data_IF_355919993507
#
_entry.id   IF_355919993507
#
_cell.length_a   1.000
_cell.length_b   1.000
_cell.length_c   1.000
_cell.angle_alpha   90.00
_cell.angle_beta   90.00
_cell.angle_gamma   90.00
#
_symmetry.space_group_name_H-M   'P 1'
#
loop_
_entity.id
_entity.type
_entity.pdbx_description
1 polymer ?
#
# COMPACT_ATOMS: atom_id res chain seq x y z
N UNK A 1 1.96 -3.19 29.08
CA UNK A 1 1.77 -4.18 28.49
C UNK A 1 3.14 -5.11 28.07
N UNK A 2 3.27 -6.16 27.59
CA UNK A 2 4.47 -6.69 26.80
C UNK A 2 4.63 -6.08 25.19
N UNK A 3 5.71 -5.23 25.34
CA UNK A 3 6.55 -4.68 23.83
C UNK A 3 6.47 -6.07 22.73
N UNK A 4 5.93 -6.11 21.50
CA UNK A 4 6.16 -6.40 20.60
C UNK A 4 6.42 -6.10 19.08
N UNK A 5 7.16 -6.23 18.88
CA UNK A 5 8.46 -5.65 17.56
C UNK A 5 8.34 -6.78 16.94
N UNK A 6 7.93 -6.05 15.67
CA UNK A 6 8.53 -7.64 14.07
C UNK A 6 9.30 -6.36 13.25
N UNK A 7 10.52 -6.75 12.79
CA UNK A 7 10.87 -6.32 11.41
C UNK A 7 11.24 -7.77 10.47
N UNK A 8 10.68 -7.55 9.60
CA UNK A 8 11.32 -8.13 7.85
C UNK A 8 11.96 -7.37 7.15
N UNK A 9 12.50 -8.25 6.84
CA UNK A 9 13.23 -7.91 5.44
C UNK A 9 13.19 -8.14 4.35
N UNK A 10 13.74 -7.57 3.06
CA UNK A 10 13.53 -8.90 1.70
C UNK A 10 14.63 -8.57 1.08
N UNK A 11 14.89 -9.67 0.32
CA UNK A 11 16.22 -9.14 -1.20
C UNK A 11 15.44 -9.65 -2.55
N UNK A 12 14.65 -8.47 -3.11
CA UNK A 12 14.47 -8.57 -4.31
C UNK A 12 15.10 -9.12 -5.68
N UNK A 13 16.16 -8.27 -5.84
CA UNK A 13 17.21 -7.88 -6.53
C UNK A 13 18.19 -9.21 -7.18
N UNK A 14 18.85 -10.03 -5.84
CA UNK A 14 19.43 -11.32 -5.38
C UNK A 14 19.32 -11.51 -4.10
N UNK A 15 19.42 -12.97 -4.26
CA UNK A 15 19.90 -13.42 -3.11
C UNK A 15 20.90 -13.20 -2.14
N UNK A 16 20.92 -12.79 -0.69
CA UNK A 16 22.27 -12.96 -0.15
C UNK A 16 22.88 -14.63 -0.26
N UNK A 17 24.36 -13.88 -0.29
CA UNK A 17 24.86 -15.18 -0.13
C UNK A 17 25.51 -15.43 1.30
N UNK A 18 26.30 -16.94 1.23
CA UNK A 18 26.68 -17.54 2.26
C UNK A 18 27.28 -16.64 3.49
N UNK A 19 28.55 -15.53 3.08
CA UNK A 19 28.63 -15.11 4.02
C UNK A 19 27.97 -13.63 4.72
N UNK A 20 26.78 -13.61 3.63
CA UNK A 20 26.15 -12.43 4.05
C UNK A 20 24.95 -13.08 5.14
N UNK A 21 24.49 -13.99 4.87
CA UNK A 21 23.64 -14.70 5.85
C UNK A 21 24.04 -14.82 7.03
N UNK A 22 25.35 -15.26 7.13
CA UNK A 22 26.42 -15.51 8.46
C UNK A 22 26.51 -14.20 8.67
N UNK A 23 27.02 -13.29 8.37
CA UNK A 23 26.88 -12.00 9.08
C UNK A 23 25.46 -11.28 9.53
N UNK A 24 24.27 -11.83 9.09
CA UNK A 24 23.21 -11.75 9.24
C UNK A 24 22.69 -12.55 10.47
N UNK A 25 23.03 -13.65 10.87
CA UNK A 25 22.89 -14.58 11.50
C UNK A 25 23.62 -14.26 13.07
N UNK A 26 25.23 -13.39 12.65
CA UNK A 26 25.34 -12.59 14.29
C UNK A 26 24.26 -11.93 14.61
N UNK A 27 23.41 -10.71 14.15
CA UNK A 27 22.91 -10.07 14.55
C UNK A 27 21.90 -10.36 15.89
N UNK A 28 21.42 -11.78 15.44
CA UNK A 28 20.01 -12.02 16.57
C UNK A 28 20.47 -13.70 16.47
N UNK A 29 20.58 -13.78 17.22
CA UNK A 29 20.25 -16.01 17.63
C UNK A 29 18.59 -16.17 16.88
N UNK A 30 17.48 -15.45 17.27
CA UNK A 30 16.24 -16.00 17.07
C UNK A 30 16.13 -15.18 15.63
N UNK A 31 16.93 -14.76 14.61
CA UNK A 31 16.41 -14.51 13.08
C UNK A 31 15.98 -16.01 12.40
N UNK A 32 14.71 -15.69 12.10
CA UNK A 32 14.40 -16.44 10.73
C UNK A 32 14.81 -16.56 9.45
N UNK A 33 15.73 -16.83 9.19
CA UNK A 33 16.63 -16.12 8.08
C UNK A 33 16.99 -17.14 6.47
N UNK A 34 16.42 -17.09 5.77
CA UNK A 34 16.43 -17.74 4.16
C UNK A 34 17.21 -16.43 3.68
N UNK A 35 17.86 -17.07 2.22
CA UNK A 35 18.38 -16.64 1.15
C UNK A 35 17.96 -15.19 0.74
N UNK A 36 16.39 -15.28 0.60
CA UNK A 36 16.06 -13.79 0.44
C UNK A 36 15.01 -13.10 1.90
N UNK A 37 14.68 -13.78 2.71
CA UNK A 37 14.19 -13.20 3.41
C UNK A 37 14.50 -13.05 5.04
N UNK A 38 14.46 -12.06 5.83
CA UNK A 38 15.26 -12.11 7.40
C UNK A 38 14.18 -11.77 8.06
N UNK A 39 13.36 -12.10 9.30
CA UNK A 39 12.27 -11.88 10.12
C UNK A 39 13.06 -12.04 11.71
N UNK A 40 12.65 -10.99 12.53
CA UNK A 40 13.22 -11.06 13.78
C UNK A 40 12.25 -10.27 14.67
N UNK A 41 11.34 -11.30 15.57
CA UNK A 41 10.11 -10.58 16.56
C UNK A 41 11.10 -10.25 17.85
N UNK A 42 10.84 -9.46 18.47
CA UNK A 42 11.11 -9.37 19.76
C UNK A 42 9.62 -8.73 20.65
N UNK A 43 10.07 -9.43 21.61
CA UNK A 43 9.06 -9.52 23.40
C UNK A 43 9.59 -7.97 23.99
N UNK A 44 11.03 -7.88 24.14
CA UNK A 44 11.54 -7.24 25.45
C UNK A 44 12.78 -6.72 24.24
N UNK A 45 12.59 -5.62 24.51
CA UNK A 45 14.02 -5.21 23.86
C UNK A 45 14.08 -4.75 22.73
N UNK A 46 14.93 -4.04 21.47
CA UNK A 46 14.91 -3.30 20.28
C UNK A 46 15.95 -4.25 19.60
N UNK A 47 16.03 -3.88 18.24
CA UNK A 47 16.73 -4.57 16.98
C UNK A 47 18.10 -4.26 17.24
N UNK A 48 18.85 -5.21 17.26
CA UNK A 48 20.32 -5.33 17.72
C UNK A 48 21.21 -3.97 16.28
N UNK A 49 21.31 -3.28 16.38
CA UNK A 49 21.76 -2.06 15.48
C UNK A 49 21.20 -0.97 15.18
N UNK A 50 20.82 -1.04 13.88
CA UNK A 50 20.62 0.28 12.56
C UNK A 50 19.43 -0.52 11.31
N UNK A 51 18.71 -0.52 11.88
CA UNK A 51 17.74 -1.70 10.63
C UNK A 51 17.64 -1.04 9.50
N UNK A 52 17.51 -0.07 9.07
CA UNK A 52 18.11 0.96 7.81
C UNK A 52 19.65 0.69 7.26
N UNK A 53 20.29 0.77 8.13
CA UNK A 53 22.05 -0.11 8.21
C UNK A 53 22.12 -1.46 7.10
N UNK A 54 21.12 -2.25 7.83
CA UNK A 54 21.33 -3.60 7.82
C UNK A 54 19.93 -3.97 5.91
N UNK A 55 19.23 -2.96 5.88
CA UNK A 55 18.69 -2.75 4.54
C UNK A 55 19.55 -2.62 3.57
N UNK A 56 19.75 -1.26 4.18
CA UNK A 56 20.69 -0.46 2.48
C UNK A 56 22.02 -1.50 2.39
N UNK A 57 22.76 -2.24 3.18
CA UNK A 57 24.11 -3.37 2.94
C UNK A 57 23.31 -4.34 2.10
N UNK A 58 21.83 -5.35 2.61
CA UNK A 58 21.92 -6.06 2.05
C UNK A 58 20.84 -6.85 1.59
N UNK A 59 19.21 -5.77 1.68
CA UNK A 59 17.95 -6.09 1.75
C UNK A 59 17.44 -4.68 0.91
N UNK A 60 16.19 -5.03 -0.15
CA UNK A 60 15.85 -4.24 -0.81
C UNK A 60 14.62 -3.49 -0.72
N UNK A 61 13.43 -4.38 0.25
CA UNK A 61 12.60 -4.06 1.08
C UNK A 61 12.76 -4.30 2.55
N UNK A 62 11.92 -3.04 3.68
CA UNK A 62 11.76 -3.56 5.35
C UNK A 62 10.76 -3.41 5.63
N UNK A 63 10.25 -3.82 6.53
CA UNK A 63 8.99 -3.43 7.31
C UNK A 63 9.13 -3.84 8.61
N UNK A 64 8.84 -2.73 9.54
CA UNK A 64 8.51 -2.80 10.87
C UNK A 64 7.22 -2.51 11.29
N UNK A 65 6.95 -3.33 12.55
CA UNK A 65 5.86 -3.09 12.99
C UNK A 65 5.56 -3.60 14.45
N UNK A 66 5.06 -2.55 15.70
CA UNK A 66 4.86 -3.31 17.24
C UNK A 66 3.46 -3.13 17.31
N UNK A 67 3.50 -3.15 18.37
CA UNK A 67 2.25 -3.34 19.76
C UNK A 67 1.89 -2.02 20.06
N UNK A 68 2.02 -0.71 19.74
CA UNK A 68 1.60 0.42 20.12
C UNK A 68 1.72 1.22 18.49
N UNK A 69 1.65 0.99 17.81
CA UNK A 69 0.88 1.93 16.70
C UNK A 69 2.13 1.97 15.93
N UNK A 70 3.33 1.92 15.96
CA UNK A 70 4.52 1.74 14.85
C UNK A 70 4.92 1.29 13.50
N UNK A 71 4.50 1.83 12.75
CA UNK A 71 4.31 0.92 11.45
C UNK A 71 5.22 1.86 10.52
N UNK A 72 6.13 1.09 10.02
CA UNK A 72 7.54 1.69 8.94
C UNK A 72 7.85 0.54 7.75
N UNK A 73 7.44 1.13 6.66
CA UNK A 73 7.56 0.35 5.16
C UNK A 73 9.19 1.12 4.49
N UNK A 74 9.84 0.83 4.18
CA UNK A 74 11.49 1.29 4.06
C UNK A 74 11.96 0.14 2.35
N UNK A 75 11.41 1.31 1.33
CA UNK A 75 12.14 0.33 -0.06
C UNK A 75 13.64 0.97 -0.56
N UNK A 76 14.24 0.42 -1.04
CA UNK A 76 15.79 0.68 -1.43
C UNK A 76 15.76 0.97 -3.32
N UNK A 77 16.16 1.48 -3.62
CA UNK A 77 15.97 1.67 -5.09
C UNK A 77 17.84 1.63 -5.68
N UNK A 78 18.30 1.39 -6.65
CA UNK A 78 19.60 1.73 -7.02
C UNK A 78 19.34 2.56 -7.75
N UNK A 79 20.49 3.85 -7.48
CA UNK A 79 20.66 5.37 -7.58
C UNK A 79 20.40 5.73 -8.91
N UNK A 80 20.51 4.71 -10.67
CA UNK A 80 20.41 5.17 -11.71
C UNK A 80 18.75 4.92 -12.34
N UNK A 81 18.07 4.03 -11.17
CA UNK A 81 17.04 3.97 -11.76
C UNK A 81 15.82 4.76 -11.23
N UNK A 82 15.94 5.34 -10.05
CA UNK A 82 15.33 7.15 -9.82
C UNK A 82 15.87 7.71 -9.28
N UNK A 83 14.89 8.90 -9.95
CA UNK A 83 15.22 10.49 -9.58
C UNK A 83 13.94 10.85 -7.97
N UNK A 84 14.74 11.38 -7.24
CA UNK A 84 14.94 11.27 -6.30
C UNK A 84 13.55 12.89 -5.89
N UNK A 85 13.73 13.64 -7.10
CA UNK A 85 12.81 14.75 -7.87
C UNK A 85 11.22 14.26 -7.76
N UNK A 86 11.29 13.40 -8.32
CA UNK A 86 9.60 12.23 -8.71
C UNK A 86 8.66 11.97 -7.53
N UNK A 87 10.01 11.49 -6.53
CA UNK A 87 9.45 11.71 -4.99
C UNK A 87 9.07 12.48 -3.88
N UNK A 88 9.97 13.58 -4.09
CA UNK A 88 10.02 15.00 -3.47
C UNK A 88 8.94 15.52 -3.60
N UNK A 89 7.76 15.76 -4.37
CA UNK A 89 6.27 16.28 -3.81
C UNK A 89 5.85 15.82 -2.70
N UNK A 90 5.65 14.30 -2.01
CA UNK A 90 5.06 13.48 -1.42
C UNK A 90 5.30 13.42 -0.62
N UNK A 91 7.04 13.57 -0.26
CA UNK A 91 7.73 13.69 1.18
C UNK A 91 6.80 14.52 2.24
N UNK A 92 6.38 14.09 3.73
CA UNK A 92 5.93 14.88 4.30
C UNK A 92 6.51 14.87 5.17
N UNK A 93 7.34 15.85 6.37
CA UNK A 93 7.83 15.69 7.76
C UNK A 93 7.29 14.77 8.49
N UNK A 94 8.30 14.01 9.09
CA UNK A 94 8.49 12.64 9.55
C UNK A 94 7.47 11.32 9.71
N UNK A 95 6.99 11.84 8.17
CA UNK A 95 6.15 10.13 7.50
C UNK A 95 6.53 9.96 6.51
N UNK A 96 7.05 10.96 5.67
CA UNK A 96 7.64 10.41 4.68
C UNK A 96 8.86 10.66 3.97
N UNK A 97 9.60 10.32 4.17
CA UNK A 97 11.36 10.80 3.61
C UNK A 97 12.26 10.03 2.65
N UNK A 98 13.49 10.35 2.21
CA UNK A 98 14.13 9.94 1.06
C UNK A 98 15.26 10.33 1.99
N UNK A 99 16.18 9.53 1.69
CA UNK A 99 17.48 9.31 2.07
C UNK A 99 18.41 8.85 0.58
N UNK A 100 19.63 9.30 0.80
CA UNK A 100 20.52 9.08 0.10
C UNK A 100 21.57 8.16 0.86
N UNK A 101 22.00 6.51 0.00
CA UNK A 101 23.44 6.31 0.62
C UNK A 101 24.09 6.55 -1.10
N UNK A 102 25.58 6.04 -1.27
CA UNK A 102 26.33 5.79 -1.94
C UNK A 102 26.13 5.48 -3.06
N UNK A 103 25.37 4.60 -3.10
CA UNK A 103 24.96 3.57 -4.24
C UNK A 103 23.42 3.49 -4.41
N UNK A 104 22.36 3.64 -3.64
CA UNK A 104 20.68 3.75 -3.81
C UNK A 104 20.37 4.74 -2.76
N UNK A 105 18.91 4.72 -3.33
CA UNK A 105 18.33 5.83 -2.30
C UNK A 105 17.36 5.00 -1.65
N UNK A 106 16.80 5.37 -0.16
CA UNK A 106 16.35 4.66 0.26
C UNK A 106 14.61 5.44 0.39
N UNK A 107 13.51 5.01 0.11
CA UNK A 107 12.43 5.75 0.60
C UNK A 107 11.91 5.01 1.89
N UNK A 108 11.82 6.23 2.91
CA UNK A 108 10.74 5.28 4.18
C UNK A 108 9.87 6.47 4.07
N UNK A 109 8.39 5.35 4.55
CA UNK A 109 7.25 5.96 4.79
C UNK A 109 7.04 5.27 6.39
N UNK A 110 6.80 6.33 7.67
CA UNK A 110 6.77 5.63 8.31
C UNK A 110 5.37 6.27 9.25
N UNK A 111 4.65 5.74 10.26
CA UNK A 111 3.70 6.32 11.18
C UNK A 111 3.45 5.78 12.32
N UNK A 112 3.48 6.73 13.40
CA UNK A 112 3.61 6.61 14.88
C UNK A 112 2.24 6.84 15.18
N UNK A 113 1.71 5.82 15.44
CA UNK A 113 -0.09 6.38 16.22
C UNK A 113 0.35 6.32 17.55
N UNK A 114 0.05 7.64 18.41
CA UNK A 114 0.16 7.60 19.76
C UNK A 114 -0.98 6.25 20.54
N UNK A 115 -2.18 6.42 19.92
CA UNK A 115 -3.00 5.01 20.67
C UNK A 115 -2.95 3.89 19.79
N UNK A 116 -2.43 3.67 18.93
CA UNK A 116 -2.29 1.54 18.60
C UNK A 116 -2.39 0.91 18.85
N UNK A 117 -3.53 0.96 19.87
CA UNK A 117 -3.63 -0.79 20.72
C UNK A 117 -3.92 -1.45 19.86
N UNK A 118 -3.43 -1.87 18.34
CA UNK A 118 -4.18 -2.85 17.94
C UNK A 118 -3.07 -4.40 17.14
N UNK A 119 -3.74 -5.44 18.06
CA UNK A 119 -2.80 -6.70 18.07
C UNK A 119 -2.61 -7.08 16.36
N UNK A 120 -1.93 -6.76 15.86
CA UNK A 120 -1.19 -6.70 14.98
C UNK A 120 0.05 -7.91 14.97
N UNK A 121 -0.51 -9.19 14.36
CA UNK A 121 0.45 -10.20 13.63
C UNK A 121 1.06 -9.70 12.65
N UNK A 122 2.63 -9.53 12.96
CA UNK A 122 3.67 -9.19 11.77
C UNK A 122 3.91 -10.07 10.49
N UNK A 123 3.39 -11.18 10.25
CA UNK A 123 3.94 -12.10 9.67
C UNK A 123 2.91 -11.91 8.48
N UNK A 124 3.72 -11.96 6.82
CA UNK A 124 3.06 -12.15 5.98
C UNK A 124 2.82 -10.58 5.64
N UNK A 125 2.85 -9.50 6.33
CA UNK A 125 2.26 -8.38 5.49
C UNK A 125 3.78 -7.59 4.45
N UNK A 126 4.85 -7.96 4.46
CA UNK A 126 5.80 -7.44 3.32
C UNK A 126 5.43 -7.68 2.20
N UNK A 127 5.27 -8.97 1.91
CA UNK A 127 4.91 -9.97 0.36
C UNK A 127 4.08 -9.29 -0.08
N UNK A 128 2.75 -8.91 0.31
CA UNK A 128 1.84 -8.01 -0.88
C UNK A 128 2.33 -6.85 -1.06
N UNK A 129 3.42 -6.03 0.00
CA UNK A 129 3.94 -4.79 -0.51
C UNK A 129 4.98 -4.53 -1.38
N UNK A 130 5.76 -6.06 -1.48
CA UNK A 130 7.10 -5.50 -2.62
C UNK A 130 7.27 -5.61 -4.04
N UNK A 131 6.15 -5.64 -4.32
CA UNK A 131 5.33 -5.33 -5.65
C UNK A 131 5.42 -3.52 -6.39
N UNK A 132 5.01 -2.95 -4.78
CA UNK A 132 5.16 -1.53 -4.82
C UNK A 132 6.16 -0.76 -5.52
N UNK A 133 6.92 -1.45 -4.73
CA UNK A 133 8.75 -1.05 -5.51
C UNK A 133 9.09 -1.38 -6.45
N UNK A 134 8.32 -2.20 -7.71
CA UNK A 134 8.52 -2.39 -8.87
C UNK A 134 7.71 -1.17 -9.43
N UNK A 135 6.39 -0.72 -9.32
CA UNK A 135 5.26 0.35 -9.57
C UNK A 135 5.90 1.24 -9.15
N UNK A 136 6.40 1.65 -8.07
CA UNK A 136 7.92 2.98 -8.18
C UNK A 136 8.49 3.53 -8.91
N UNK A 137 9.34 1.60 -9.35
CA UNK A 137 10.52 2.06 -10.51
C UNK A 137 10.06 2.30 -11.83
N UNK A 138 8.83 2.18 -11.79
CA UNK A 138 7.90 1.85 -13.32
C UNK A 138 7.58 3.66 -13.60
N UNK A 139 7.22 3.87 -12.13
CA UNK A 139 6.80 5.17 -12.01
C UNK A 139 5.16 5.42 -11.73
N UNK A 140 4.76 4.45 -11.19
CA UNK A 140 3.75 4.65 -9.96
C UNK A 140 3.56 5.02 -9.06
N UNK A 141 3.37 6.22 -8.38
CA UNK A 141 3.40 6.97 -7.34
C UNK A 141 2.11 6.96 -6.50
N UNK A 142 1.30 5.94 -6.56
CA UNK A 142 -0.41 5.97 -6.26
C UNK A 142 0.34 5.67 -4.55
N UNK A 143 1.07 4.94 -4.63
CA UNK A 143 1.35 4.37 -3.00
C UNK A 143 1.91 5.67 -2.05
N UNK A 144 2.86 6.66 -2.52
CA UNK A 144 3.63 7.86 -1.77
C UNK A 144 2.12 8.69 -1.40
N UNK A 145 1.34 8.67 -2.73
CA UNK A 145 -0.08 9.77 -2.19
C UNK A 145 -0.94 9.23 -1.34
N UNK A 146 -1.02 7.72 -1.32
CA UNK A 146 -1.88 6.84 -0.53
C UNK A 146 -1.17 7.40 0.82
N UNK A 147 0.09 7.33 0.96
CA UNK A 147 1.05 7.21 2.25
C UNK A 147 0.38 9.13 2.93
N UNK A 148 0.78 9.96 1.63
CA UNK A 148 0.77 11.40 2.17
C UNK A 148 -1.14 11.65 2.63
N UNK A 149 -2.00 10.86 2.16
CA UNK A 149 -3.43 11.49 2.82
C UNK A 149 -3.09 10.66 4.15
N UNK A 150 -2.85 9.05 4.60
CA UNK A 150 -2.30 9.39 5.99
C UNK A 150 -2.00 10.29 6.62
N UNK A 151 -0.99 10.42 6.26
CA UNK A 151 0.05 11.37 6.88
C UNK A 151 -0.85 12.70 7.23
N UNK A 152 -1.51 13.27 6.73
CA UNK A 152 -2.61 14.47 6.86
C UNK A 152 -3.75 14.23 7.53
N UNK A 153 -4.16 12.96 7.42
CA UNK A 153 -4.77 12.27 8.24
C UNK A 153 -5.07 12.05 9.66
N UNK A 154 -3.38 11.78 9.96
CA UNK A 154 -2.94 11.75 11.53
C UNK A 154 -3.00 13.31 12.32
N UNK A 155 -2.44 14.54 11.16
CA UNK A 155 -1.79 15.73 11.79
C UNK A 155 -3.59 16.73 11.83
N UNK A 156 -4.76 16.05 11.32
CA UNK A 156 -5.73 16.79 10.98
C UNK A 156 -5.88 18.33 10.47
N UNK A 157 -7.03 18.95 11.24
CA UNK A 157 -6.44 20.45 10.81
C UNK A 157 -5.92 21.26 11.86
N UNK A 158 -4.69 21.65 11.39
CA UNK A 158 -3.39 22.93 12.37
C UNK A 158 -3.49 24.46 11.52
N UNK A 159 -3.45 25.20 12.53
CA UNK A 159 -3.32 26.33 11.71
C UNK A 159 -1.90 26.63 11.40
N UNK A 160 -0.94 25.78 11.63
CA UNK A 160 0.58 25.88 10.80
C UNK A 160 0.02 25.48 9.56
N UNK A 161 -0.76 24.84 9.06
CA UNK A 161 -0.76 23.64 8.03
C UNK A 161 -2.03 24.38 7.13
N UNK A 162 -2.43 25.42 6.79
CA UNK A 162 -3.26 25.88 6.03
C UNK A 162 -3.04 26.46 4.49
N UNK A 163 -1.67 26.98 4.24
CA UNK A 163 -0.71 26.74 2.95
C UNK A 163 -0.48 25.36 2.01
N UNK A 164 -0.67 24.30 3.03
CA UNK A 164 0.41 22.88 2.70
C UNK A 164 -0.77 22.67 1.58
N UNK A 165 -0.42 22.46 0.48
CA UNK A 165 -0.56 22.03 -0.91
C UNK A 165 -0.53 20.74 -1.17
N UNK A 166 -1.56 20.30 -1.75
CA UNK A 166 -1.75 18.79 -2.27
C UNK A 166 -0.16 18.69 -2.97
N UNK A 167 0.52 17.12 -3.11
CA UNK A 167 0.95 17.00 -4.23
C UNK A 167 0.00 16.68 -5.60
N UNK A 168 0.83 15.96 -6.57
CA UNK A 168 0.37 15.72 -8.03
C UNK A 168 -0.46 14.91 -7.20
N UNK A 169 -2.11 14.87 -7.49
CA UNK A 169 -3.23 13.83 -7.75
C UNK A 169 -2.63 12.61 -8.40
N UNK A 170 -2.12 11.46 -8.08
CA UNK A 170 -1.85 10.24 -9.43
C UNK A 170 -3.04 10.16 -10.01
N UNK A 171 -3.28 9.26 -11.04
CA UNK A 171 -4.11 8.87 -12.34
C UNK A 171 -4.78 7.70 -11.12
N UNK A 172 -5.93 7.13 -11.88
CA UNK A 172 -6.60 5.80 -11.54
C UNK A 172 -7.07 5.52 -10.03
N UNK A 173 -6.92 5.91 -9.28
CA UNK A 173 -7.20 6.14 -7.49
C UNK A 173 -8.27 5.29 -7.42
N UNK A 174 -9.76 5.29 -8.65
CA UNK A 174 -10.47 4.67 -8.05
C UNK A 174 -10.10 3.07 -8.92
N UNK A 175 -9.28 2.58 -9.14
CA UNK A 175 -8.86 1.09 -9.66
C UNK A 175 -7.56 0.87 -8.54
N UNK A 176 -7.59 0.77 -7.53
CA UNK A 176 -6.41 -0.28 -6.85
C UNK A 176 -6.23 -0.90 -7.39
N UNK A 177 -4.67 -1.54 -7.43
CA UNK A 177 -4.01 -2.82 -7.35
C UNK A 177 -4.25 -3.64 -6.23
N UNK A 178 -3.60 -4.69 -6.10
CA UNK A 178 -4.03 -5.53 -5.05
C UNK A 178 -2.81 -5.02 -4.05
N UNK A 179 -1.76 -4.73 -4.17
CA UNK A 179 -0.49 -4.46 -3.48
C UNK A 179 -0.99 -2.74 -3.05
N UNK A 180 -1.93 -2.21 -3.77
CA UNK A 180 -2.14 -0.72 -3.25
C UNK A 180 -3.45 -0.69 -2.36
N UNK A 181 -4.29 -1.79 -2.17
CA UNK A 181 -4.94 -2.22 -1.77
C UNK A 181 -4.58 -2.90 -0.19
N UNK A 182 -3.38 -3.70 0.20
CA UNK A 182 -2.37 -4.05 1.22
C UNK A 182 -1.85 -2.94 1.80
N UNK A 183 -1.30 -1.67 0.90
CA UNK A 183 -0.76 -1.07 1.58
C UNK A 183 -2.32 -0.31 2.62
N UNK A 184 -3.21 0.25 1.82
CA UNK A 184 -4.61 1.36 2.44
C UNK A 184 -5.29 0.18 3.41
N UNK A 185 -5.07 -1.04 3.95
CA UNK A 185 -5.27 -2.05 4.57
C UNK A 185 -4.18 -1.91 6.05
N UNK A 186 -2.71 -1.69 5.65
CA UNK A 186 -1.85 -1.90 6.71
C UNK A 186 -1.72 -0.98 7.24
N UNK A 187 -2.11 0.33 6.73
CA UNK A 187 -2.15 1.97 6.88
C UNK A 187 -3.62 2.06 7.71
N UNK A 188 -4.59 1.51 7.95
CA UNK A 188 -5.75 1.80 8.11
C UNK A 188 -6.21 3.46 7.53
N UNK A 189 -6.22 3.31 6.30
CA UNK A 189 -6.53 4.88 5.58
C UNK A 189 -8.15 5.23 5.57
N UNK A 190 -8.33 6.01 5.76
CA UNK A 190 -9.65 6.66 6.19
C UNK A 190 -10.95 6.74 4.32
N UNK A 191 -11.44 5.80 4.29
CA UNK A 191 -12.18 5.46 3.30
C UNK A 191 -13.05 6.57 3.02
N UNK A 192 -13.48 7.67 3.62
CA UNK A 192 -13.85 8.64 3.07
C UNK A 192 -13.14 9.80 2.74
N UNK A 193 -11.43 10.05 2.82
CA UNK A 193 -10.81 10.63 2.65
C UNK A 193 -10.46 10.21 1.08
N UNK A 194 -10.23 8.72 1.15
CA UNK A 194 -9.56 7.79 -0.33
C UNK A 194 -11.14 8.36 -1.23
N UNK A 195 -12.11 8.35 -0.89
CA UNK A 195 -13.13 8.88 -1.80
C UNK A 195 -12.76 10.25 -2.71
N UNK A 196 -12.62 11.03 -1.87
CA UNK A 196 -12.62 12.71 -1.81
C UNK A 196 -11.32 12.78 -2.68
N UNK A 197 -10.21 12.24 -2.73
CA UNK A 197 -8.81 12.08 -3.09
C UNK A 197 -9.57 11.47 -4.83
N UNK A 198 -10.15 10.57 -4.59
CA UNK A 198 -10.13 9.45 -5.80
C UNK A 198 -11.18 10.26 -6.96
N UNK A 199 -12.04 11.21 -6.00
CA UNK A 199 -12.77 11.78 -7.05
C UNK A 199 -12.21 13.23 -7.78
N UNK A 200 -10.51 13.64 -7.52
CA UNK A 200 -9.88 14.48 -8.18
C UNK A 200 -8.83 14.01 -8.83
N UNK A 201 -8.83 12.57 -8.91
CA UNK A 201 -7.97 11.63 -9.69
C UNK A 201 -8.02 11.73 -11.32
N UNK A 202 -7.77 12.00 -12.16
CA UNK A 202 -7.58 11.54 -13.51
C UNK A 202 -7.85 10.21 -13.67
N UNK A 203 -9.03 9.98 -14.54
CA UNK A 203 -9.26 8.08 -15.04
C UNK A 203 -8.18 7.92 -16.31
N UNK A 204 -7.75 7.31 -16.41
CA UNK A 204 -7.14 6.86 -17.65
C UNK A 204 -8.63 6.02 -18.12
N UNK A 205 -9.20 6.08 -18.79
CA UNK A 205 -10.50 5.16 -19.22
C UNK A 205 -9.70 4.39 -20.20
N UNK A 206 -10.16 3.17 -20.37
CA UNK A 206 -9.19 1.81 -21.10
C UNK A 206 -8.96 1.93 -22.71
N UNK A 207 -9.45 3.44 -23.29
CA UNK A 207 -8.67 4.04 -24.06
C UNK A 207 -6.67 4.10 -24.04
N UNK A 208 -6.55 2.53 -24.26
CA UNK A 208 -5.53 2.26 -23.80
C UNK A 208 -4.25 3.32 -23.77
N UNK A 209 -3.03 2.59 -22.86
CA UNK A 209 -1.88 3.46 -23.31
C UNK A 209 -1.49 3.50 -24.81
N UNK A 210 -0.85 4.71 -24.85
CA UNK A 210 -0.82 4.92 -26.25
C UNK A 210 -0.11 4.15 -26.82
N UNK A 211 -0.45 3.10 -27.71
CA UNK A 211 -0.01 1.89 -27.57
C UNK A 211 1.29 1.45 -27.37
N UNK A 212 1.49 0.58 -26.21
CA UNK A 212 2.84 0.22 -26.05
C UNK A 212 3.60 0.15 -27.17
N UNK A 213 2.83 -0.46 -27.98
CA UNK A 213 3.42 -1.06 -29.62
C UNK A 213 4.03 0.43 -30.53
N UNK A 214 3.21 1.47 -30.21
CA UNK A 214 3.53 2.95 -31.19
C UNK A 214 4.59 3.14 -30.25
N UNK A 215 4.79 3.70 -28.87
CA UNK A 215 6.13 4.29 -27.97
C UNK A 215 7.49 3.08 -28.37
N UNK A 216 7.34 1.73 -29.10
CA UNK A 216 8.11 0.55 -29.26
C UNK A 216 8.22 0.70 -30.87
N UNK A 217 7.66 1.24 -31.35
CA UNK A 217 7.68 1.28 -32.72
C UNK A 217 8.46 3.11 -32.99
N UNK A 218 8.05 4.01 -31.84
CA UNK A 218 8.69 5.12 -32.13
C UNK A 218 10.66 5.07 -31.22
N UNK A 219 10.86 4.00 -30.88
CA UNK A 219 12.38 4.01 -30.65
C UNK A 219 13.40 3.54 -32.33
N UNK A 220 14.42 3.95 -32.27
CA UNK A 220 15.50 3.68 -33.19
C UNK A 220 15.20 2.04 -33.33
N UNK A 221 16.19 1.20 -34.42
CA UNK A 221 16.49 0.28 -34.46
C UNK A 221 17.47 -0.09 -33.48
N UNK A 222 18.45 0.41 -33.30
CA UNK A 222 19.49 0.22 -32.35
C UNK A 222 18.85 0.00 -31.05
N UNK A 223 18.03 0.89 -30.67
CA UNK A 223 17.77 0.71 -28.93
C UNK A 223 17.05 -0.10 -29.16
N UNK A 224 15.98 -0.67 -29.82
CA UNK A 224 15.17 -1.89 -30.09
C UNK A 224 16.22 -2.80 -29.69
N UNK A 225 16.98 -2.81 -30.67
CA UNK A 225 18.27 -4.28 -30.57
C UNK A 225 18.99 -4.31 -29.05
N UNK A 226 19.02 -3.10 -28.55
CA UNK A 226 20.11 -2.77 -27.56
C UNK A 226 19.22 -3.75 -26.16
N UNK A 227 18.02 -3.11 -26.01
CA UNK A 227 17.11 -3.75 -25.43
C UNK A 227 16.83 -5.57 -25.37
N UNK A 228 16.50 -5.60 -26.66
CA UNK A 228 16.20 -6.77 -26.46
C UNK A 228 17.18 -7.65 -26.16
N UNK A 229 18.95 -7.50 -26.78
CA UNK A 229 19.63 -7.94 -25.89
C UNK A 229 20.61 -8.38 -24.71
N UNK A 230 19.97 -7.00 -24.41
CA UNK A 230 20.02 -6.84 -22.75
C UNK A 230 19.06 -7.28 -22.18
N UNK A 231 18.04 -7.90 -22.54
CA UNK A 231 17.01 -8.60 -22.06
C UNK A 231 16.91 -10.14 -22.07
N UNK A 232 17.66 -10.15 -23.14
CA UNK A 232 17.92 -11.72 -23.51
C UNK A 232 19.48 -12.25 -22.67
N UNK A 233 20.20 -11.53 -22.45
CA UNK A 233 21.30 -11.59 -21.04
C UNK A 233 20.92 -12.06 -19.80
N UNK A 234 19.13 -11.13 -19.61
CA UNK A 234 19.49 -11.38 -18.20
C UNK A 234 19.89 -10.57 -16.90
N UNK A 235 20.42 -9.01 -18.11
CA UNK A 235 20.57 -8.03 -16.79
C UNK A 235 19.55 -6.92 -16.53
N UNK A 236 19.64 -6.80 -15.02
CA UNK A 236 18.60 -6.69 -14.40
C UNK A 236 18.06 -5.51 -14.31
N UNK A 237 16.65 -5.20 -14.26
CA UNK A 237 15.82 -3.81 -14.62
C UNK A 237 15.62 -3.57 -16.15
N UNK A 238 16.09 -4.26 -16.82
CA UNK A 238 16.05 -3.60 -18.51
C UNK A 238 14.40 -3.41 -18.40
N UNK A 239 13.74 -4.16 -17.98
CA UNK A 239 12.24 -3.69 -17.97
C UNK A 239 11.97 -2.44 -17.26
N UNK A 240 12.60 -1.62 -16.65
CA UNK A 240 12.18 -1.20 -15.97
C UNK A 240 12.85 0.54 -16.91
N UNK A 241 14.24 0.10 -17.44
CA UNK A 241 14.75 1.48 -18.04
C UNK A 241 13.87 1.16 -19.44
N UNK A 242 13.17 -0.06 -19.99
CA UNK A 242 12.47 0.25 -21.19
C UNK A 242 11.37 0.97 -20.58
N UNK A 243 10.50 1.42 -20.00
CA UNK A 243 9.23 1.64 -19.07
C UNK A 243 9.91 3.05 -19.25
N UNK A 244 10.78 3.53 -18.58
CA UNK A 244 11.64 5.00 -18.05
C UNK A 244 11.61 5.45 -19.69
N UNK A 245 12.46 4.90 -20.37
CA UNK A 245 13.04 5.25 -22.08
C UNK A 245 11.26 5.59 -23.04
N UNK A 246 10.76 5.02 -22.76
CA UNK A 246 9.00 5.23 -23.44
C UNK A 246 8.45 6.33 -22.82
N UNK A 247 8.53 6.17 -21.74
CA UNK A 247 7.84 7.64 -21.00
C UNK A 247 8.31 8.66 -21.70
N UNK A 248 9.48 8.61 -21.25
CA UNK A 248 10.54 9.88 -21.68
C UNK A 248 10.08 10.59 -23.12
N UNK A 249 10.02 9.50 -24.04
CA UNK A 249 9.62 9.40 -25.49
C UNK A 249 7.79 10.15 -25.23
N UNK A 250 7.02 9.43 -25.15
CA UNK A 250 5.71 10.42 -24.57
C UNK A 250 6.11 11.38 -24.57
N UNK A 251 6.61 12.07 -22.92
CA UNK A 251 6.79 13.45 -22.81
C UNK A 251 7.33 14.61 -23.45
N UNK A 252 8.16 14.11 -24.46
CA UNK A 252 8.75 14.41 -25.74
C UNK A 252 8.05 14.42 -26.54
N UNK A 253 6.43 14.49 -26.97
CA UNK A 253 6.03 14.52 -28.29
C UNK A 253 5.02 15.32 -27.83
N UNK A 254 4.89 16.58 -28.79
CA UNK A 254 4.14 17.99 -29.33
C UNK A 254 2.78 17.96 -29.52
N UNK A 255 1.96 17.42 -28.24
CA UNK A 255 0.67 17.35 -28.64
C UNK A 255 0.08 17.24 -27.21
N UNK A 256 0.89 16.36 -25.82
CA UNK A 256 0.37 16.66 -24.86
C UNK A 256 0.22 18.38 -24.65
N UNK A 257 -0.81 19.11 -24.08
CA UNK A 257 -0.79 20.60 -23.47
C UNK A 257 0.26 20.04 -22.25
N UNK A 258 1.29 21.02 -21.72
CA UNK A 258 1.49 21.42 -20.56
C UNK A 258 0.30 22.49 -20.30
N UNK A 259 -0.57 21.34 -19.92
CA UNK A 259 -1.59 21.45 -18.74
C UNK A 259 -1.11 22.56 -17.57
N UNK A 260 -1.64 24.17 -17.71
CA UNK A 260 -0.89 24.92 -16.45
C UNK A 260 -1.28 23.95 -15.34
N UNK A 261 -0.73 23.39 -14.61
CA UNK A 261 -0.93 22.55 -13.64
C UNK A 261 -2.46 22.87 -12.91
N UNK A 262 -2.88 22.43 -12.28
CA UNK A 262 -4.32 22.77 -12.03
C UNK A 262 -4.29 23.22 -10.37
N UNK A 263 -4.89 24.36 -10.40
CA UNK A 263 -4.48 24.95 -9.24
C UNK A 263 -5.24 24.34 -7.74
N UNK A 264 -3.64 23.23 -7.04
CA UNK A 264 -3.48 22.33 -6.43
C UNK A 264 -4.17 23.05 -5.00
N UNK A 265 -5.40 21.85 -4.76
CA UNK A 265 -6.17 21.98 -3.66
C UNK A 265 -5.47 22.19 -1.79
N UNK A 266 -6.14 23.07 -1.19
CA UNK A 266 -5.09 23.07 0.19
C UNK A 266 -5.42 21.93 1.19
N UNK A 267 -4.38 21.23 2.02
CA UNK A 267 -5.14 20.41 3.05
C UNK A 267 -6.05 20.57 3.41
N UNK A 268 -6.50 21.90 4.34
CA UNK A 268 -7.63 22.04 4.52
C UNK A 268 -9.26 22.24 3.79
N UNK A 269 -8.82 22.56 2.32
CA UNK A 269 -10.30 22.39 1.68
C UNK A 269 -10.07 20.76 1.47
N UNK A 270 -9.30 19.53 1.10
CA UNK A 270 -9.28 18.15 1.48
C UNK A 270 -10.14 17.60 2.76
N UNK A 271 -9.35 18.12 4.01
CA UNK A 271 -10.32 17.55 4.87
C UNK A 271 -11.41 18.22 5.84
N UNK A 272 -12.07 19.57 4.94
CA UNK A 272 -13.58 19.74 5.11
C UNK A 272 -14.08 19.12 4.40
N UNK A 273 -13.69 18.61 3.08
CA UNK A 273 -14.91 17.89 2.19
C UNK A 273 -14.94 16.78 2.70
N UNK A 274 -13.60 16.10 2.79
CA UNK A 274 -13.83 14.59 4.27
C UNK A 274 -15.02 14.70 4.86
N UNK A 275 -14.58 15.40 6.12
CA UNK A 275 -15.99 15.80 7.04
C UNK A 275 -17.39 16.00 6.29
N UNK A 276 -17.58 16.80 5.07
CA UNK A 276 -19.10 17.14 4.66
C UNK A 276 -19.07 15.19 4.49
N UNK A 277 -18.21 14.95 3.59
CA UNK A 277 -18.69 13.35 3.43
C UNK A 277 -18.87 12.49 4.43
N UNK A 278 -18.37 12.36 5.31
CA UNK A 278 -18.69 11.56 6.72
C UNK A 278 -20.06 12.08 7.34
N UNK A 279 -20.08 13.18 7.56
CA UNK A 279 -21.25 13.72 7.98
C UNK A 279 -22.39 13.28 6.85
N UNK A 280 -22.39 12.78 5.58
CA UNK A 280 -23.55 12.55 4.98
C UNK A 280 -23.58 11.23 5.05
N UNK A 281 -22.52 10.31 4.90
CA UNK A 281 -22.33 8.90 4.97
C UNK A 281 -23.01 8.18 6.29
N UNK A 282 -22.66 9.20 7.55
CA UNK A 282 -23.00 9.05 8.79
C UNK A 282 -24.85 8.74 8.36
N UNK A 283 -25.04 9.97 8.05
CA UNK A 283 -26.44 10.60 8.21
C UNK A 283 -27.34 9.72 7.07
N UNK A 284 -26.78 9.06 6.39
CA UNK A 284 -27.41 7.94 5.57
C UNK A 284 -27.36 6.79 6.26
N UNK A 285 -26.49 6.14 6.97
CA UNK A 285 -26.20 4.83 7.89
C UNK A 285 -26.92 4.94 8.65
N UNK A 286 -27.41 6.08 10.11
CA UNK A 286 -28.10 6.23 10.61
C UNK A 286 -29.78 6.52 10.07
N UNK A 287 -29.92 6.86 8.92
CA UNK A 287 -31.38 6.84 8.52
C UNK A 287 -31.45 5.44 7.83
N UNK A 288 -30.42 4.42 7.07
CA UNK A 288 -30.67 2.84 6.65
C UNK A 288 -31.36 2.10 7.83
N UNK A 289 -30.72 2.09 9.48
CA UNK A 289 -30.71 1.47 10.32
C UNK A 289 -32.13 1.02 10.43
N UNK A 290 -32.72 1.90 10.96
CA UNK A 290 -34.75 2.23 11.11
C UNK A 290 -35.33 1.48 10.28
N UNK A 291 -35.14 1.09 8.81
CA UNK A 291 -35.32 0.52 8.52
C UNK A 291 -35.27 -0.95 7.70
N UNK A 292 -34.18 -1.13 8.27
CA UNK A 292 -33.45 -2.55 8.39
C UNK A 292 -34.21 -3.19 9.39
N UNK A 293 -34.17 -2.71 10.36
CA UNK A 293 -34.68 -3.23 12.05
C UNK A 293 -36.51 -3.75 11.47
N UNK A 294 -37.16 -2.34 10.84
CA UNK A 294 -38.60 -2.09 10.07
C UNK A 294 -38.58 -3.72 9.27
N UNK A 295 -37.64 -4.08 8.49
CA UNK A 295 -37.35 -5.21 7.36
C UNK A 295 -37.78 -6.54 8.13
N UNK A 296 -36.91 -6.39 9.11
CA UNK A 296 -36.72 -7.95 9.93
C UNK A 296 -37.79 -8.13 11.16
N UNK A 297 -38.29 -7.10 11.76
CA UNK A 297 -39.51 -6.96 12.34
C UNK A 297 -40.51 -7.64 12.17
N UNK A 298 -41.05 -8.15 10.76
CA UNK A 298 -42.23 -8.53 10.77
C UNK A 298 -42.54 -10.00 10.37
N UNK A 299 -40.90 -10.59 9.91
CA UNK A 299 -40.47 -12.01 9.79
C UNK A 299 -40.12 -12.78 11.21
N UNK A 300 -39.76 -11.37 12.34
CA UNK A 300 -39.64 -12.66 13.79
C UNK A 300 -40.98 -12.63 14.33
N UNK A 301 -42.39 -11.87 13.94
CA UNK A 301 -43.14 -11.83 14.29
C UNK A 301 -43.64 -13.16 13.91
N UNK A 302 -44.32 -13.39 12.38
CA UNK A 302 -44.39 -14.43 11.95
C UNK A 302 -44.06 -15.56 12.43
N UNK A 303 -42.79 -15.88 12.36
CA UNK A 303 -41.89 -17.04 13.09
C UNK A 303 -42.35 -17.42 14.22
N UNK A 304 -42.88 -16.35 15.17
CA UNK A 304 -43.37 -16.72 16.40
C UNK A 304 -44.61 -17.33 16.37
N UNK A 305 -45.56 -17.12 15.68
CA UNK A 305 -47.09 -17.21 15.43
C UNK A 305 -47.14 -18.60 15.23
N UNK A 306 -45.99 -18.99 13.88
CA UNK A 306 -46.08 -20.44 13.56
C UNK A 306 -45.74 -21.37 14.16
N UNK A 307 -44.88 -21.14 15.64
CA UNK A 307 -44.89 -22.61 16.34
C UNK A 307 -45.50 -23.02 17.46
N UNK A 308 -46.94 -22.23 17.52
CA UNK A 308 -47.91 -22.58 18.76
C UNK A 308 -49.03 -23.26 18.00
N UNK A 309 -49.33 -23.64 16.62
CA UNK A 309 -49.99 -24.06 15.92
C UNK A 309 -50.16 -25.51 15.81
N UNK A 310 -48.77 -26.25 16.21
CA UNK A 310 -48.61 -27.93 15.44
C UNK A 310 -49.40 -28.83 16.61
N UNK A 311 -50.37 -29.28 16.43
CA UNK A 311 -50.95 -30.35 17.57
C UNK A 311 -49.84 -31.77 17.50
N UNK A 312 -49.67 -32.12 18.24
CA UNK A 312 -48.72 -33.56 18.77
C UNK A 312 -49.48 -34.89 18.35
N UNK A 313 -49.40 -35.83 17.84
CA UNK A 313 -50.06 -37.03 17.00
C UNK A 313 -49.24 -38.05 17.37
N UNK A 314 -49.44 -38.93 18.73
CA UNK A 314 -49.20 -40.07 19.08
C UNK A 314 -49.37 -41.27 17.52
N UNK A 315 -48.37 -42.44 17.38
CA UNK A 315 -48.51 -43.32 16.71
C UNK A 315 -47.90 -44.37 17.65
N UNK A 316 -48.85 -45.50 17.89
CA UNK A 316 -48.13 -46.76 19.00
C UNK A 316 -48.14 -47.53 17.46
N UNK A 317 -47.65 -48.87 18.17
CA UNK A 317 -47.59 -50.20 17.39
C UNK A 317 -47.18 -50.92 16.31
N UNK A 318 -45.86 -51.72 16.40
CA UNK A 318 -45.92 -53.19 16.79
C UNK A 318 -45.18 -54.11 15.95
N UNK A 319 -44.48 -55.11 16.73
CA UNK A 319 -44.42 -56.47 16.29
C UNK A 319 -44.16 -57.76 15.22
N UNK A 320 -43.27 -58.56 15.34
CA UNK A 320 -42.57 -59.83 15.30
C UNK A 320 -42.54 -59.78 13.43
N UNK A 321 -41.72 -60.72 12.95
CA UNK A 321 -40.47 -62.02 13.48
C UNK A 321 -39.77 -62.33 12.40
N UNK A 322 -38.99 -62.90 12.42
CA UNK A 322 -38.92 -64.08 12.91
C UNK A 322 -37.28 -65.38 13.11
N UNK A 323 -36.74 -66.00 14.06
CA UNK A 323 -35.53 -67.31 13.96
C UNK A 323 -34.20 -65.97 14.27
#
# INVERSE_FOLDING_TARGET
>A
MSEYQYYEFQAIDRPLHAAEQAEISRLSRRVALTPRQAVFTYNYGDFPGNPIHVLAKYFDAMLYLANWGSKQLVFRFPRSLIDVKTLAPYCFPDVISTSLTKDAVLLDIRFDEEEGESWIEGEGWLSPLVPLRQDILRGDLRVLYLAWLKAVALIGESEEDEDLREPPVPADLQTLSAPLKAFVELCELDQDLLTVASAASAQHHGAGTPALETWVAALTEAERLDFLVRLARGEPHVDVQLVQRLRALAAEQPGTPAQAAPQRRTVSALLARRQSICSTSWRSRVRAEPLERDRLQPECDAVAIARLDRPIVEARNTTHADL
#
